data_IF_376014859196
#
_entry.id   IF_376014859196
#
_cell.length_a   1.000
_cell.length_b   1.000
_cell.length_c   1.000
_cell.angle_alpha   90.00
_cell.angle_beta   90.00
_cell.angle_gamma   90.00
#
_symmetry.space_group_name_H-M   'P 1'
#
loop_
_entity.id
_entity.type
_entity.pdbx_description
1 polymer ?
#
# COMPACT_ATOMS: atom_id res chain seq x y z
N UNK A 1 -26.87 -6.68 -4.72
CA UNK A 1 -25.21 -6.53 -4.69
C UNK A 1 -24.49 -6.42 -3.23
N UNK A 2 -25.21 -6.43 -2.08
CA UNK A 2 -24.11 -6.78 -0.44
C UNK A 2 -23.78 -7.73 -0.83
N UNK A 3 -24.40 -9.21 -1.47
CA UNK A 3 -23.67 -10.33 -1.10
C UNK A 3 -21.89 -10.54 -1.85
N UNK A 4 -22.01 -10.79 -3.04
CA UNK A 4 -21.08 -10.43 -3.73
C UNK A 4 -19.80 -9.53 -2.96
N UNK A 5 -19.98 -8.25 -3.02
CA UNK A 5 -19.23 -7.40 -1.85
C UNK A 5 -18.63 -7.84 -0.65
N UNK A 6 -19.81 -8.25 0.18
CA UNK A 6 -18.91 -8.91 1.29
C UNK A 6 -18.45 -10.16 1.32
N UNK A 7 -18.88 -11.33 0.45
CA UNK A 7 -18.10 -11.91 0.10
C UNK A 7 -16.38 -11.84 -0.60
N UNK A 8 -16.53 -11.27 -1.35
CA UNK A 8 -15.15 -10.43 -1.80
C UNK A 8 -14.22 -10.02 -0.52
N UNK A 9 -15.33 -8.68 0.00
CA UNK A 9 -14.11 -8.31 1.49
C UNK A 9 -13.62 -9.73 2.28
N UNK A 10 -14.47 -10.50 2.47
CA UNK A 10 -14.30 -11.56 3.54
C UNK A 10 -12.76 -12.61 2.82
N UNK A 11 -12.97 -12.65 1.50
CA UNK A 11 -11.78 -13.23 0.87
C UNK A 11 -10.75 -12.84 0.52
N UNK A 12 -10.04 -10.95 0.94
CA UNK A 12 -9.71 -9.76 0.63
C UNK A 12 -9.14 -10.31 2.12
N UNK A 13 -9.63 -10.25 3.21
CA UNK A 13 -9.08 -10.20 4.61
C UNK A 13 -8.48 -11.14 4.91
N UNK A 14 -9.10 -12.48 4.10
CA UNK A 14 -8.50 -14.25 3.85
C UNK A 14 -7.05 -14.12 3.73
N UNK A 15 -6.87 -13.11 2.09
CA UNK A 15 -5.83 -13.37 1.42
C UNK A 15 -4.41 -12.10 2.73
N UNK A 16 -5.29 -11.21 3.09
CA UNK A 16 -3.75 -10.24 3.81
C UNK A 16 -4.03 -11.12 5.13
N UNK A 17 -4.91 -11.71 5.75
CA UNK A 17 -4.27 -12.78 6.84
C UNK A 17 -3.23 -13.61 6.57
N UNK A 18 -3.37 -14.48 5.47
CA UNK A 18 -2.57 -15.80 4.83
C UNK A 18 -0.74 -14.73 4.37
N UNK A 19 -1.50 -13.31 3.76
CA UNK A 19 -0.23 -12.65 3.60
C UNK A 19 0.79 -12.56 4.86
N UNK A 20 0.13 -11.84 6.01
CA UNK A 20 0.96 -11.55 6.93
C UNK A 20 1.33 -13.31 7.81
N UNK A 21 0.33 -13.82 7.75
CA UNK A 21 1.25 -15.52 8.40
C UNK A 21 2.03 -16.14 7.47
N UNK A 22 2.36 -16.32 6.20
CA UNK A 22 2.87 -16.78 5.23
C UNK A 22 4.27 -16.10 4.65
N UNK A 23 3.69 -15.01 3.91
CA UNK A 23 4.91 -14.58 3.16
C UNK A 23 5.57 -13.37 4.17
N UNK A 24 5.40 -13.00 5.48
CA UNK A 24 6.16 -11.77 6.00
C UNK A 24 6.85 -12.92 6.52
N UNK A 25 7.14 -13.88 7.59
CA UNK A 25 8.09 -15.16 8.21
C UNK A 25 9.02 -15.45 7.08
N UNK A 26 8.79 -15.61 5.72
CA UNK A 26 9.28 -16.11 4.80
C UNK A 26 10.29 -15.15 4.45
N UNK A 27 10.19 -13.87 4.51
CA UNK A 27 11.38 -12.71 3.94
C UNK A 27 12.09 -12.02 5.27
N UNK A 28 11.39 -12.02 6.48
CA UNK A 28 12.13 -11.32 7.26
C UNK A 28 13.44 -11.41 7.50
N UNK A 29 13.82 -12.56 7.34
CA UNK A 29 15.47 -12.42 7.16
C UNK A 29 16.23 -11.78 6.48
N UNK A 30 15.34 -11.52 5.42
CA UNK A 30 15.96 -10.33 4.33
C UNK A 30 15.55 -8.81 4.79
N UNK A 31 15.39 -8.33 5.47
CA UNK A 31 15.16 -7.28 6.01
C UNK A 31 16.40 -6.33 6.82
N UNK A 32 16.71 -5.33 6.08
CA UNK A 32 17.61 -4.41 6.32
C UNK A 32 17.20 -2.62 6.37
N UNK A 33 18.02 -1.95 6.99
CA UNK A 33 17.84 -0.28 6.37
C UNK A 33 17.08 0.08 5.44
N UNK A 34 17.77 -0.71 4.16
CA UNK A 34 18.21 -0.53 3.01
C UNK A 34 16.57 -0.87 1.83
N UNK A 35 16.00 -2.27 2.80
CA UNK A 35 14.65 -2.67 2.37
C UNK A 35 13.65 -1.58 3.21
N UNK A 36 13.57 -0.95 4.50
CA UNK A 36 13.16 -0.91 4.85
C UNK A 36 12.81 0.93 4.31
N UNK A 37 13.98 1.36 3.84
CA UNK A 37 13.99 2.73 3.33
C UNK A 37 13.33 3.09 1.90
N UNK A 38 14.05 1.70 0.95
CA UNK A 38 13.19 2.11 -0.02
C UNK A 38 11.44 1.71 0.31
N UNK A 39 11.14 0.79 0.95
CA UNK A 39 9.68 0.52 1.05
C UNK A 39 9.18 1.85 1.82
N UNK A 40 9.36 2.84 2.68
CA UNK A 40 9.07 4.36 2.81
C UNK A 40 9.17 4.91 1.99
N UNK A 41 10.29 5.01 1.36
CA UNK A 41 10.12 5.65 -0.49
C UNK A 41 9.08 5.57 -1.42
N UNK A 42 9.21 4.08 -1.19
CA UNK A 42 7.76 3.65 -2.47
C UNK A 42 6.71 3.97 -1.68
N UNK A 43 6.44 4.47 -0.56
CA UNK A 43 4.98 4.45 -0.22
C UNK A 43 4.45 6.09 0.01
N UNK A 44 6.00 7.01 -0.37
CA UNK A 44 5.75 8.56 -0.23
C UNK A 44 6.61 9.04 -0.96
N UNK A 45 7.66 9.16 -1.57
CA UNK A 45 8.20 10.06 -3.04
C UNK A 45 7.62 9.56 -4.12
N UNK A 46 7.48 7.98 -4.38
CA UNK A 46 7.84 7.18 -5.44
C UNK A 46 6.54 7.21 -5.89
N UNK A 47 5.51 7.31 -5.04
CA UNK A 47 3.52 7.38 -5.08
C UNK A 47 3.32 8.57 -5.30
N UNK A 48 3.12 9.46 -4.51
CA UNK A 48 3.11 10.91 -3.84
C UNK A 48 2.85 11.92 -5.00
N UNK A 49 4.40 11.78 -5.40
CA UNK A 49 5.24 12.43 -6.70
C UNK A 49 4.24 12.72 -7.74
N UNK A 50 4.25 11.36 -8.29
CA UNK A 50 3.16 11.11 -9.48
C UNK A 50 1.82 11.54 -9.57
N UNK A 51 1.18 11.34 -8.33
CA UNK A 51 -0.09 11.63 -7.86
C UNK A 51 -0.43 13.42 -8.26
N UNK A 52 0.76 14.05 -7.21
CA UNK A 52 0.86 14.92 -7.21
C UNK A 52 1.02 15.93 -8.68
N UNK A 53 1.74 15.32 -9.53
CA UNK A 53 2.49 15.93 -11.23
C UNK A 53 1.07 15.51 -12.03
N UNK A 54 -0.02 14.50 -11.56
CA UNK A 54 -0.95 14.20 -12.80
C UNK A 54 -1.74 15.33 -12.20
N UNK A 55 -2.18 15.77 -10.86
CA UNK A 55 -2.88 16.81 -10.46
C UNK A 55 -3.00 18.46 -10.76
N UNK A 56 -1.39 18.70 -11.33
CA UNK A 56 -0.94 19.76 -12.15
C UNK A 56 -1.95 20.60 -13.06
N UNK A 57 -2.33 21.79 -12.57
CA UNK A 57 -3.54 21.98 -13.52
C UNK A 57 -4.95 21.65 -13.04
N UNK A 58 -4.92 20.80 -12.37
CA UNK A 58 -6.31 20.66 -11.47
C UNK A 58 -7.19 21.50 -10.56
N UNK A 59 -6.63 23.21 -9.98
CA UNK A 59 -6.87 24.03 -9.50
C UNK A 59 -7.15 23.59 -7.79
N UNK A 60 -6.56 22.47 -7.55
CA UNK A 60 -7.09 22.20 -6.14
C UNK A 60 -6.05 22.69 -5.29
N UNK A 61 -6.07 22.66 -4.09
CA UNK A 61 -5.17 23.04 -3.09
C UNK A 61 -4.37 22.28 -2.63
N UNK A 62 -3.42 22.63 -2.16
CA UNK A 62 -1.73 21.60 -1.81
C UNK A 62 -2.68 20.80 -0.77
N UNK A 63 -3.15 20.86 0.26
CA UNK A 63 -3.70 19.86 1.18
C UNK A 63 -4.80 19.31 0.65
N UNK A 64 -5.49 18.99 -0.36
CA UNK A 64 -6.39 18.02 -1.49
C UNK A 64 -5.59 17.43 -2.10
N UNK A 65 -4.47 18.41 -2.90
CA UNK A 65 -3.89 17.03 -3.91
C UNK A 65 -2.77 15.90 -2.34
N UNK A 66 -1.97 16.81 -1.34
CA UNK A 66 -1.42 15.96 -0.23
C UNK A 66 -2.54 14.56 -0.01
N UNK A 67 -4.03 15.19 0.31
CA UNK A 67 -5.00 14.12 0.88
C UNK A 67 -4.92 13.15 -0.27
N UNK A 68 -5.02 13.43 -1.52
CA UNK A 68 -5.32 11.91 -2.62
C UNK A 68 -4.28 11.65 -2.92
N UNK A 69 -2.74 12.32 -2.86
CA UNK A 69 -1.74 11.61 -3.24
C UNK A 69 -1.41 10.59 -2.14
N UNK A 70 -1.71 10.81 -0.92
CA UNK A 70 -1.44 10.19 0.71
C UNK A 70 -2.41 8.76 0.19
N UNK A 71 -3.83 8.83 0.04
CA UNK A 71 -4.88 7.73 -0.32
C UNK A 71 -4.69 7.00 -1.14
N UNK A 72 -4.23 5.94 -1.33
CA UNK A 72 -4.02 5.00 -2.17
C UNK A 72 -3.39 3.49 -2.11
N UNK A 73 -3.34 2.69 -0.83
CA UNK A 73 -2.71 1.80 -0.02
C UNK A 73 -2.02 0.52 -1.23
N UNK A 74 -1.26 0.61 -1.35
CA UNK A 74 -0.80 -0.60 -1.49
C UNK A 74 -1.57 -1.93 -1.30
N UNK A 75 -2.49 -2.91 -1.89
CA UNK A 75 -3.43 -3.84 -1.60
C UNK A 75 -3.07 -4.88 -2.13
N UNK A 76 -4.33 -5.65 -2.49
CA UNK A 76 -4.33 -6.85 -3.05
C UNK A 76 -3.47 -7.31 -4.21
N UNK A 77 -3.50 -6.29 -5.10
CA UNK A 77 -2.92 -6.32 -6.67
C UNK A 77 -1.21 -6.66 -6.35
N UNK A 78 -0.71 -5.98 -5.74
CA UNK A 78 0.92 -6.12 -4.85
C UNK A 78 1.00 -7.18 -4.89
N UNK A 79 0.02 -8.12 -4.00
CA UNK A 79 0.37 -9.62 -3.74
C UNK A 79 -0.26 -10.58 -5.25
N UNK A 80 -1.06 -10.02 -5.75
CA UNK A 80 -1.37 -10.98 -7.13
C UNK A 80 -0.35 -11.11 -7.65
N UNK A 81 0.56 -10.06 -8.19
CA UNK A 81 1.60 -9.70 -8.99
C UNK A 81 3.05 -10.70 -8.11
N UNK A 82 2.90 -10.41 -7.27
CA UNK A 82 4.15 -10.97 -6.35
C UNK A 82 3.95 -12.79 -6.57
N UNK A 83 2.51 -13.36 -6.66
CA UNK A 83 2.43 -14.74 -6.67
C UNK A 83 2.23 -15.18 -7.96
N UNK A 84 1.91 -14.14 -9.28
CA UNK A 84 2.15 -14.20 -10.49
C UNK A 84 3.98 -14.55 -10.38
N UNK A 85 4.58 -13.68 -10.17
CA UNK A 85 6.32 -13.38 -10.36
C UNK A 85 6.97 -14.80 -9.77
N UNK A 86 6.25 -15.03 -8.31
CA UNK A 86 6.62 -16.30 -8.07
C UNK A 86 6.21 -17.95 -8.67
N UNK A 87 5.36 -17.58 -9.38
CA UNK A 87 4.82 -18.71 -10.03
C UNK A 87 5.37 -18.18 -11.25
N UNK A 88 5.83 -17.42 -11.90
CA UNK A 88 6.29 -17.65 -13.73
C UNK A 88 8.09 -17.56 -13.08
N UNK A 89 8.65 -17.05 -12.73
CA UNK A 89 10.05 -16.76 -12.35
C UNK A 89 10.56 -17.46 -11.30
N UNK A 90 9.75 -17.74 -10.33
CA UNK A 90 10.42 -18.65 -9.31
C UNK A 90 11.06 -17.60 -7.80
N UNK A 91 10.89 -18.00 -6.51
CA UNK A 91 11.53 -17.19 -5.60
C UNK A 91 13.24 -17.13 -5.47
N UNK A 92 13.97 -18.52 -5.62
CA UNK A 92 14.82 -18.76 -5.71
C UNK A 92 15.72 -17.16 -6.05
N UNK A 93 16.94 -16.82 -5.61
CA UNK A 93 17.75 -15.78 -5.89
C UNK A 93 17.13 -14.27 -6.06
N UNK A 94 15.81 -14.51 -5.45
CA UNK A 94 15.27 -13.00 -6.27
C UNK A 94 14.49 -12.59 -4.22
N UNK A 95 14.64 -13.39 -3.46
CA UNK A 95 14.63 -13.23 -1.88
C UNK A 95 14.06 -11.75 -1.23
N UNK A 96 15.48 -11.02 -2.10
CA UNK A 96 15.51 -9.58 -1.45
C UNK A 96 14.80 -8.77 -2.21
N UNK A 97 13.99 -9.28 -3.65
CA UNK A 97 13.11 -8.34 -4.35
C UNK A 97 11.48 -9.03 -3.53
N UNK A 98 11.59 -9.79 -3.15
CA UNK A 98 9.92 -10.36 -2.25
C UNK A 98 9.97 -9.33 -1.31
N UNK A 99 11.35 -9.78 -0.20
CA UNK A 99 11.17 -8.86 1.18
C UNK A 99 10.56 -7.52 0.49
N UNK A 100 11.49 -6.33 -0.35
CA UNK A 100 10.85 -5.58 -0.59
C UNK A 100 9.57 -5.05 -0.89
N UNK A 101 8.95 -6.26 -1.43
CA UNK A 101 7.17 -6.11 -1.79
C UNK A 101 6.46 -6.96 -0.48
N UNK A 102 6.86 -7.39 -0.39
CA UNK A 102 5.82 -8.08 1.29
C UNK A 102 6.38 -6.99 2.16
N UNK A 103 7.44 -6.30 2.56
CA UNK A 103 7.69 -5.20 3.73
C UNK A 103 7.12 -3.83 3.10
N UNK A 104 6.78 -3.74 1.84
CA UNK A 104 5.93 -2.78 1.57
C UNK A 104 4.57 -2.41 1.52
N UNK A 105 3.81 -3.54 1.67
CA UNK A 105 3.01 -4.37 1.15
C UNK A 105 2.37 -4.00 2.94
N UNK A 106 3.08 -5.01 3.70
CA UNK A 106 3.01 -4.65 5.05
C UNK A 106 3.16 -3.02 5.86
N UNK A 107 3.95 -2.69 5.68
CA UNK A 107 3.99 -1.17 5.96
C UNK A 107 2.72 0.00 5.62
N UNK A 108 2.01 -0.46 4.09
CA UNK A 108 1.00 -0.05 3.81
C UNK A 108 -0.25 0.05 4.62
N UNK A 109 -0.29 -1.53 4.50
CA UNK A 109 -1.78 -1.85 5.36
C UNK A 109 -1.32 -1.04 6.85
N UNK A 110 -0.91 -1.07 7.48
CA UNK A 110 -0.73 -0.15 8.53
C UNK A 110 -0.57 1.00 9.00
N UNK A 111 0.44 1.77 7.55
CA UNK A 111 0.40 3.53 7.88
C UNK A 111 -0.46 3.86 7.22
N UNK A 112 -1.54 3.00 6.27
CA UNK A 112 -2.94 3.76 5.93
C UNK A 112 -3.46 3.15 6.36
N UNK A 113 -3.43 2.25 7.31
CA UNK A 113 -5.33 2.09 8.20
C UNK A 113 -4.97 2.29 9.68
N UNK A 114 -4.15 2.87 10.11
CA UNK A 114 -3.91 3.81 11.03
C UNK A 114 -4.28 5.15 10.88
N UNK A 115 -4.03 5.35 9.76
CA UNK A 115 -3.94 6.78 9.24
C UNK A 115 -5.37 7.08 8.78
N UNK A 116 -5.51 6.39 7.87
CA UNK A 116 -7.34 6.27 7.22
C UNK A 116 -8.31 7.01 7.82
N UNK A 117 -9.16 6.63 8.82
CA UNK A 117 -9.97 7.18 9.86
C UNK A 117 -9.60 8.80 10.45
N UNK A 118 -8.35 9.03 10.96
CA UNK A 118 -7.98 10.42 11.63
C UNK A 118 -7.78 11.36 10.55
N UNK A 119 -7.10 11.09 9.33
CA UNK A 119 -6.61 11.59 8.69
C UNK A 119 -8.05 12.30 7.49
N UNK A 120 -8.85 11.39 7.26
CA UNK A 120 -10.15 11.36 6.78
C UNK A 120 -11.15 12.32 7.39
N UNK A 121 -11.13 12.25 8.84
CA UNK A 121 -11.87 13.23 9.50
C UNK A 121 -11.03 14.44 9.72
N UNK A 122 -9.94 14.84 9.85
CA UNK A 122 -9.29 16.33 9.62
C UNK A 122 -9.48 16.86 8.06
N UNK A 123 -9.62 16.48 7.12
CA UNK A 123 -9.37 16.42 5.89
C UNK A 123 -10.73 17.22 5.62
N UNK A 124 -11.71 16.30 5.95
CA UNK A 124 -13.96 16.67 5.94
C UNK A 124 -13.44 18.03 6.96
N UNK A 125 -12.94 18.03 7.74
CA UNK A 125 -12.84 19.48 8.85
C UNK A 125 -12.46 20.85 8.05
N UNK A 126 -11.08 20.47 7.54
CA UNK A 126 -10.64 21.68 6.50
C UNK A 126 -11.43 21.87 5.62
N UNK A 127 -12.39 20.58 4.79
CA UNK A 127 -12.87 21.13 3.45
C UNK A 127 -14.42 21.88 3.77
N UNK A 128 -14.82 21.84 5.44
CA UNK A 128 -15.97 22.85 5.65
C UNK A 128 -15.16 23.90 6.03
N UNK A 129 -14.06 24.20 6.17
CA UNK A 129 -13.44 25.39 6.33
C UNK A 129 -12.89 26.67 5.48
N UNK A 130 -12.27 25.63 4.70
CA UNK A 130 -12.43 26.32 3.12
C UNK A 130 -13.21 26.60 1.95
#
# INVERSE_FOLDING_TARGET
QEFGEAEGQQLCLLVFFIFGMVLVPAVREYWDWTILCYALLSLTVIRMLPVALSLVGGHLGGVTIGFIAWFGPRGIASILYLLIFVSEVGAKGHERLLSVIVLTVLLSVFIHGLSGVPLSKWYGGYCKRA
#
